data_IF_764599920925
#
_entry.id   IF_764599920925
#
_cell.length_a   1.000
_cell.length_b   1.000
_cell.length_c   1.000
_cell.angle_alpha   90.00
_cell.angle_beta   90.00
_cell.angle_gamma   90.00
#
_symmetry.space_group_name_H-M   'P 1'
#
loop_
_entity.id
_entity.type
_entity.pdbx_description
1 polymer ?
#
# COMPACT_ATOMS: atom_id res chain seq x y z
N UNK A 1 17.38 -11.22 -14.62
CA UNK A 1 18.35 -11.68 -16.44
C UNK A 1 19.27 -10.84 -16.18
N UNK A 2 19.96 -11.54 -16.32
CA UNK A 2 21.78 -11.04 -16.52
C UNK A 2 21.52 -10.45 -17.69
N UNK A 3 22.16 -9.08 -17.83
CA UNK A 3 22.36 -7.98 -18.89
C UNK A 3 23.55 -8.94 -19.40
N UNK A 4 23.38 -9.22 -20.98
CA UNK A 4 25.05 -9.65 -21.48
C UNK A 4 25.28 -8.43 -21.84
N UNK A 5 26.36 -8.55 -21.25
CA UNK A 5 27.56 -7.04 -21.43
C UNK A 5 28.03 -7.31 -22.92
N UNK A 6 27.61 -5.99 -23.75
CA UNK A 6 28.04 -5.69 -25.23
C UNK A 6 29.37 -5.48 -25.05
N UNK A 7 30.22 -6.84 -25.66
CA UNK A 7 31.93 -6.53 -25.87
C UNK A 7 31.66 -6.06 -27.45
N UNK A 8 31.73 -4.93 -27.42
CA UNK A 8 31.93 -3.92 -28.46
C UNK A 8 33.16 -3.88 -29.23
N UNK A 9 34.52 -4.58 -28.66
CA UNK A 9 35.89 -4.95 -29.37
C UNK A 9 35.35 -5.94 -29.77
N UNK A 10 35.25 -7.19 -29.23
CA UNK A 10 35.22 -8.50 -30.14
C UNK A 10 33.88 -8.38 -31.53
N UNK A 11 32.98 -7.36 -30.87
CA UNK A 11 32.18 -7.84 -32.16
C UNK A 11 33.26 -6.65 -33.40
N UNK A 12 33.67 -5.58 -32.67
CA UNK A 12 34.59 -5.22 -34.02
C UNK A 12 35.21 -5.95 -34.80
N UNK A 13 36.23 -6.89 -33.87
CA UNK A 13 37.17 -7.90 -34.48
C UNK A 13 36.10 -8.64 -35.55
N UNK A 14 34.92 -9.37 -35.00
CA UNK A 14 34.64 -9.79 -36.29
C UNK A 14 34.01 -9.07 -37.25
N UNK A 15 33.69 -8.43 -37.46
CA UNK A 15 33.50 -7.21 -38.69
C UNK A 15 35.02 -6.69 -39.32
N UNK A 16 36.12 -7.16 -38.65
CA UNK A 16 37.14 -6.52 -39.34
C UNK A 16 37.47 -7.99 -40.07
N UNK A 17 37.27 -9.52 -39.17
CA UNK A 17 37.52 -10.88 -39.82
C UNK A 17 36.79 -10.95 -41.32
N UNK A 18 35.31 -10.13 -40.93
CA UNK A 18 34.88 -10.06 -42.23
C UNK A 18 34.86 -9.13 -43.14
N UNK A 19 36.19 -8.44 -43.49
CA UNK A 19 36.32 -7.73 -44.42
C UNK A 19 35.53 -6.07 -44.29
N UNK A 20 35.23 -5.77 -43.14
CA UNK A 20 35.20 -4.33 -42.96
C UNK A 20 36.52 -3.65 -42.48
N UNK A 21 36.32 -2.58 -43.12
CA UNK A 21 37.43 -1.59 -42.34
C UNK A 21 37.40 -1.08 -40.95
N UNK A 22 38.35 -1.30 -40.33
CA UNK A 22 38.39 -0.37 -38.63
C UNK A 22 37.28 0.50 -38.75
N UNK A 23 36.92 1.74 -39.41
CA UNK A 23 36.13 2.57 -39.62
C UNK A 23 34.83 2.27 -38.93
N UNK A 24 34.49 1.51 -40.35
CA UNK A 24 33.42 0.81 -40.61
C UNK A 24 32.73 -0.18 -39.54
N UNK A 25 33.83 -1.18 -38.52
CA UNK A 25 33.91 -1.62 -37.43
C UNK A 25 33.42 -0.78 -36.35
N UNK A 26 34.24 0.13 -36.17
CA UNK A 26 33.86 1.00 -35.12
C UNK A 26 32.58 1.34 -35.04
N UNK A 27 32.04 2.27 -36.09
CA UNK A 27 30.94 2.70 -36.72
C UNK A 27 29.34 2.01 -36.36
N UNK A 28 29.76 0.79 -36.46
CA UNK A 28 28.67 0.00 -36.88
C UNK A 28 27.99 -0.53 -35.11
N UNK A 29 29.57 -0.70 -34.61
CA UNK A 29 29.66 -0.95 -33.39
C UNK A 29 29.03 -0.05 -32.22
N UNK A 30 29.18 1.56 -32.50
CA UNK A 30 28.68 2.70 -31.91
C UNK A 30 26.92 2.51 -32.03
N UNK A 31 26.66 2.74 -32.88
CA UNK A 31 25.38 2.26 -33.17
C UNK A 31 24.59 1.80 -32.50
N UNK A 32 25.11 0.48 -32.50
CA UNK A 32 24.56 -0.75 -31.88
C UNK A 32 24.12 -0.98 -30.43
N UNK A 33 25.79 0.03 -30.06
CA UNK A 33 25.56 1.05 -28.35
C UNK A 33 24.76 1.90 -28.21
N UNK A 34 24.26 2.40 -28.64
CA UNK A 34 23.72 3.75 -28.76
C UNK A 34 22.14 3.13 -28.75
N UNK A 35 21.80 2.48 -29.22
CA UNK A 35 20.55 2.10 -29.70
C UNK A 35 20.14 1.26 -28.24
N UNK A 36 21.52 0.25 -27.89
CA UNK A 36 21.05 -0.69 -27.09
C UNK A 36 21.20 0.53 -25.61
N UNK A 37 21.59 1.67 -25.32
CA UNK A 37 21.65 2.83 -24.11
C UNK A 37 20.55 3.41 -24.48
N UNK A 38 19.82 3.98 -25.42
CA UNK A 38 18.90 4.29 -25.69
C UNK A 38 17.44 3.42 -24.98
N UNK A 39 17.75 2.28 -25.85
CA UNK A 39 16.25 1.13 -25.19
C UNK A 39 16.42 0.82 -23.42
N UNK A 40 17.60 0.79 -22.86
CA UNK A 40 17.93 0.78 -21.75
C UNK A 40 17.65 2.00 -20.60
N UNK A 41 17.35 3.18 -21.20
CA UNK A 41 17.26 4.46 -20.62
C UNK A 41 15.79 4.73 -20.31
N UNK A 42 15.22 3.76 -21.30
CA UNK A 42 13.71 4.06 -20.79
C UNK A 42 13.29 2.79 -20.20
N UNK A 43 13.80 2.05 -19.85
CA UNK A 43 12.52 0.87 -18.96
C UNK A 43 13.23 0.59 -17.49
N UNK A 44 11.96 0.49 -16.92
CA UNK A 44 11.83 0.39 -15.26
C UNK A 44 13.19 -0.86 -14.52
N UNK A 45 13.63 0.27 -13.76
CA UNK A 45 15.04 -0.63 -13.15
C UNK A 45 14.55 -1.46 -12.09
N UNK A 46 15.32 -2.61 -11.53
CA UNK A 46 14.68 -3.53 -10.51
C UNK A 46 14.70 -2.47 -8.77
N UNK A 47 15.68 -1.17 -9.01
CA UNK A 47 15.51 -0.17 -8.25
C UNK A 47 14.49 0.72 -7.94
N UNK A 48 13.89 0.93 -9.24
CA UNK A 48 12.41 1.67 -9.47
C UNK A 48 11.67 1.13 -8.36
N UNK A 49 11.32 0.04 -9.16
CA UNK A 49 10.37 -1.43 -8.29
C UNK A 49 10.43 -1.52 -7.07
N UNK A 50 11.82 -1.34 -6.39
CA UNK A 50 11.93 -1.93 -5.11
C UNK A 50 11.46 -0.74 -4.17
N UNK A 51 12.11 0.59 -5.05
CA UNK A 51 11.31 1.70 -4.34
C UNK A 51 10.05 1.94 -4.12
N UNK A 52 8.86 1.70 -5.54
CA UNK A 52 7.57 1.89 -5.73
C UNK A 52 7.04 0.73 -4.75
N UNK A 53 7.84 -0.68 -4.27
CA UNK A 53 6.83 -1.23 -3.33
C UNK A 53 7.39 -0.78 -2.11
N UNK A 54 8.52 -0.59 -1.53
CA UNK A 54 8.46 0.43 -0.61
C UNK A 54 7.59 1.52 -0.35
N UNK A 55 7.11 1.76 -0.91
CA UNK A 55 6.36 2.81 -1.12
C UNK A 55 4.97 2.58 -0.42
N UNK A 56 4.50 1.99 -1.92
CA UNK A 56 3.11 0.82 -2.12
C UNK A 56 3.18 -0.06 -0.33
N UNK A 57 3.75 -0.16 0.06
CA UNK A 57 4.04 -1.03 1.06
C UNK A 57 3.68 0.04 2.62
N UNK A 58 4.39 1.26 2.28
CA UNK A 58 4.38 2.15 3.89
C UNK A 58 2.73 2.91 3.50
N UNK A 59 2.26 3.16 2.41
CA UNK A 59 1.14 3.39 2.46
C UNK A 59 -0.13 2.60 2.57
N UNK A 60 -0.05 1.19 1.98
CA UNK A 60 -0.97 0.51 2.96
C UNK A 60 -0.72 0.22 4.35
N UNK A 61 0.65 0.49 5.00
CA UNK A 61 0.52 0.45 6.77
C UNK A 61 -0.10 1.25 7.36
N UNK A 62 0.33 2.45 6.53
CA UNK A 62 -0.43 3.81 7.21
C UNK A 62 -1.95 3.64 7.23
N UNK A 63 -2.37 3.18 6.13
CA UNK A 63 -3.70 2.79 6.27
C UNK A 63 -4.23 1.73 6.81
N UNK A 64 -4.05 0.88 7.00
CA UNK A 64 -4.12 -0.13 7.67
C UNK A 64 -4.13 0.19 9.13
N UNK A 65 -3.12 1.30 9.12
CA UNK A 65 -3.28 1.95 10.78
C UNK A 65 -4.00 3.15 11.38
N UNK A 66 -4.66 4.04 10.69
CA UNK A 66 -5.98 4.64 10.18
C UNK A 66 -7.18 3.60 10.64
N UNK A 67 -7.41 2.76 9.41
CA UNK A 67 -8.81 1.87 9.55
C UNK A 67 -8.93 1.47 11.18
N UNK A 68 -7.87 0.95 11.66
CA UNK A 68 -7.55 0.18 12.99
C UNK A 68 -8.09 1.52 14.01
N UNK A 69 -7.55 2.38 14.07
CA UNK A 69 -8.25 3.75 14.96
C UNK A 69 -9.30 3.77 14.20
N UNK A 70 -10.00 4.30 13.45
CA UNK A 70 -11.68 4.39 13.00
C UNK A 70 -12.06 3.29 13.67
N UNK A 71 -11.92 2.06 13.87
CA UNK A 71 -12.91 1.28 13.99
C UNK A 71 -12.67 0.91 15.70
N UNK A 72 -11.81 1.75 16.23
CA UNK A 72 -11.53 1.70 17.55
C UNK A 72 -12.82 2.63 18.68
N UNK A 73 -12.06 3.91 17.63
CA UNK A 73 -13.32 4.84 17.71
C UNK A 73 -14.85 4.69 17.67
N UNK A 74 -15.21 3.91 16.68
CA UNK A 74 -16.60 3.47 16.48
C UNK A 74 -16.80 2.51 17.94
N UNK A 75 -16.13 1.99 17.68
CA UNK A 75 -16.44 0.80 19.02
C UNK A 75 -16.67 1.26 20.27
N UNK A 76 -15.97 2.36 20.64
CA UNK A 76 -15.63 3.12 22.09
C UNK A 76 -17.14 3.61 21.97
N UNK A 77 -17.56 4.30 21.08
CA UNK A 77 -18.75 5.17 20.48
C UNK A 77 -19.58 4.57 20.91
N UNK A 78 -19.92 3.42 20.40
CA UNK A 78 -20.89 2.29 20.07
C UNK A 78 -20.91 1.90 21.78
N UNK A 79 -19.96 1.96 22.97
CA UNK A 79 -20.43 0.88 23.66
C UNK A 79 -20.84 2.14 24.62
N UNK A 80 -20.45 3.63 24.66
CA UNK A 80 -20.90 4.59 25.03
C UNK A 80 -22.54 5.02 24.59
N UNK A 81 -22.83 4.74 24.03
CA UNK A 81 -24.29 4.80 23.22
C UNK A 81 -25.07 3.90 23.92
N UNK A 82 -24.15 2.63 24.35
CA UNK A 82 -24.95 1.65 24.66
C UNK A 82 -24.83 1.64 26.27
N UNK A 83 -23.95 2.20 27.25
CA UNK A 83 -24.41 2.43 28.66
C UNK A 83 -24.80 3.25 28.45
N UNK A 84 -25.30 4.22 27.75
CA UNK A 84 -26.41 5.86 27.91
C UNK A 84 -27.76 5.45 28.07
N UNK A 85 -28.03 4.30 27.24
CA UNK A 85 -29.09 3.89 27.01
C UNK A 85 -29.31 2.84 28.18
N UNK A 86 -28.44 1.93 28.53
CA UNK A 86 -28.69 1.06 29.62
C UNK A 86 -29.02 1.78 31.01
N UNK A 87 -28.24 2.63 31.07
CA UNK A 87 -28.70 3.76 32.22
C UNK A 87 -29.69 4.70 32.32
N UNK A 88 -30.31 4.62 31.27
CA UNK A 88 -31.59 5.65 31.18
C UNK A 88 -32.61 4.44 31.21
N UNK A 89 -32.47 3.59 31.12
CA UNK A 89 -33.43 2.79 31.05
C UNK A 89 -33.64 1.59 32.28
N UNK A 90 -32.75 1.53 33.45
CA UNK A 90 -32.49 1.26 34.34
C UNK A 90 -32.91 2.62 35.30
N UNK A 91 -32.54 3.37 35.02
CA UNK A 91 -33.28 4.71 35.91
C UNK A 91 -35.04 4.56 35.74
N UNK A 92 -35.65 4.57 34.69
CA UNK A 92 -36.79 4.93 34.35
C UNK A 92 -37.53 3.47 34.35
N UNK A 93 -36.97 2.56 34.81
CA UNK A 93 -37.42 1.21 35.40
C UNK A 93 -37.44 1.19 36.40
N UNK A 94 -36.35 1.96 37.20
CA UNK A 94 -36.42 1.85 38.95
C UNK A 94 -37.60 3.06 39.13
N UNK A 95 -37.64 4.31 38.34
CA UNK A 95 -38.98 5.10 38.93
C UNK A 95 -40.70 4.05 38.73
N UNK A 96 -40.92 3.68 37.22
CA UNK A 96 -42.33 3.07 37.47
C UNK A 96 -42.01 1.62 38.75
N UNK A 97 -41.23 0.90 39.27
CA UNK A 97 -41.23 0.03 39.90
C UNK A 97 -41.77 0.85 41.51
N UNK A 98 -40.61 1.58 41.77
CA UNK A 98 -41.13 2.11 43.16
C UNK A 98 -43.14 2.97 42.48
N UNK A 99 -43.09 3.52 41.85
CA UNK A 99 -44.59 4.16 41.82
C UNK A 99 -45.51 2.88 41.74
N UNK A 100 -45.32 1.67 41.50
CA UNK A 100 -46.43 0.50 41.60
C UNK A 100 -46.56 0.27 42.65
N UNK A 101 -45.38 0.16 43.54
CA UNK A 101 -45.41 -0.15 44.67
C UNK A 101 -45.97 0.68 45.85
N UNK A 102 -46.10 2.04 45.68
CA UNK A 102 -46.60 2.77 46.19
C UNK A 102 -48.44 2.89 46.18
N UNK A 103 -48.69 2.77 44.39
CA UNK A 103 -50.21 2.29 44.02
C UNK A 103 -50.54 1.12 44.73
N UNK A 104 -49.59 0.52 45.05
CA UNK A 104 -50.26 -0.68 45.49
C UNK A 104 -50.58 -1.11 47.31
N UNK A 105 -49.76 0.04 47.95
CA UNK A 105 -49.98 0.14 49.32
C UNK A 105 -50.99 0.91 49.57
N UNK A 106 -51.03 2.23 48.83
CA UNK A 106 -52.00 3.14 48.61
C UNK A 106 -53.78 2.24 48.39
N UNK A 107 -53.67 1.45 47.17
CA UNK A 107 -55.11 0.52 47.17
C UNK A 107 -55.49 -0.16 48.41
N UNK A 108 -54.51 -0.74 49.23
CA UNK A 108 -54.93 -1.72 49.96
C UNK A 108 -55.31 -1.59 51.25
N UNK A 109 -55.21 0.09 51.25
CA UNK A 109 -56.49 0.79 52.70
C UNK A 109 -57.54 1.87 52.25
#
# INVERSE_FOLDING_TARGET
>A
MSLVSLDTLAIARKLQAAGFSDAQAEAMTGVLRDAREADLSTLVTKVDLSSEIALVRSDLKAEIGLLRSDLRTEIADTKYEILKWVLSAIGFQTIVVVGAIVALTKGLH
#
